data_IF_003686703546
#
_entry.id   IF_003686703546
#
_cell.length_a   1.000
_cell.length_b   1.000
_cell.length_c   1.000
_cell.angle_alpha   90.00
_cell.angle_beta   90.00
_cell.angle_gamma   90.00
#
_symmetry.space_group_name_H-M   'P 1'
#
loop_
_entity.id
_entity.type
_entity.pdbx_description
1 polymer ?
#
# COMPACT_ATOMS: atom_id res chain seq x y z
N UNK A 1 -5.60 -7.99 7.42
CA UNK A 1 -5.35 -6.18 7.46
C UNK A 1 -4.03 -5.91 7.69
N UNK A 2 -2.86 -5.46 6.88
CA UNK A 2 -1.55 -4.71 7.63
C UNK A 2 -1.24 -3.85 7.58
N UNK A 3 -1.14 -3.06 8.48
CA UNK A 3 -0.59 -1.32 8.04
C UNK A 3 1.00 -1.57 8.40
N UNK A 4 1.68 -0.42 7.82
CA UNK A 4 2.93 0.21 8.01
C UNK A 4 2.85 1.09 8.17
N UNK A 5 3.41 1.89 9.25
CA UNK A 5 3.36 3.73 9.27
C UNK A 5 4.19 4.40 9.50
N UNK A 6 4.86 5.31 9.27
CA UNK A 6 5.98 6.15 9.77
C UNK A 6 5.60 7.76 9.78
N UNK A 7 6.24 8.67 10.41
CA UNK A 7 5.42 9.43 11.33
C UNK A 7 6.44 10.97 10.40
N UNK A 8 6.93 10.91 9.07
CA UNK A 8 6.97 11.72 8.62
C UNK A 8 6.06 12.33 7.76
N UNK A 9 5.02 11.77 6.98
CA UNK A 9 4.19 12.55 6.44
C UNK A 9 3.95 13.32 4.77
N UNK A 10 5.07 12.78 4.49
CA UNK A 10 6.32 13.24 3.18
C UNK A 10 5.49 12.85 2.24
N UNK A 11 4.65 11.84 2.04
CA UNK A 11 3.92 11.30 0.27
C UNK A 11 3.40 11.74 0.25
N UNK A 12 3.92 12.72 -1.47
CA UNK A 12 2.86 13.03 -2.14
C UNK A 12 3.00 12.14 -3.55
N UNK A 13 1.35 11.91 -3.84
CA UNK A 13 1.49 10.90 -5.15
C UNK A 13 1.22 12.10 -6.00
N UNK A 14 2.51 11.56 -6.66
CA UNK A 14 2.65 12.47 -8.18
C UNK A 14 2.17 11.75 -9.34
N UNK A 15 1.60 12.39 -10.60
CA UNK A 15 0.58 12.18 -11.20
C UNK A 15 1.41 11.56 -12.65
N UNK A 16 2.53 11.47 -12.23
CA UNK A 16 3.25 11.34 -13.43
C UNK A 16 4.30 10.43 -13.48
N UNK A 17 4.95 9.36 -12.24
CA UNK A 17 5.36 8.94 -11.50
C UNK A 17 5.46 7.39 -11.18
N UNK A 18 5.19 6.49 -12.10
CA UNK A 18 4.57 5.38 -12.02
C UNK A 18 5.88 4.50 -10.78
N UNK A 19 6.20 5.38 -9.83
CA UNK A 19 6.95 4.67 -8.89
C UNK A 19 7.19 3.17 -8.76
N UNK A 20 8.06 2.64 -9.47
CA UNK A 20 8.35 1.26 -9.14
C UNK A 20 7.70 0.55 -7.98
N UNK A 21 8.16 1.23 -6.59
CA UNK A 21 7.81 0.57 -5.34
C UNK A 21 6.42 0.43 -5.28
N UNK A 22 5.63 0.45 -4.61
CA UNK A 22 4.14 0.81 -4.81
C UNK A 22 3.08 0.64 -5.84
N UNK A 23 3.14 1.01 -6.56
CA UNK A 23 2.34 0.73 -8.00
C UNK A 23 2.50 -0.96 -8.45
N UNK A 24 4.28 -1.53 -7.95
CA UNK A 24 3.74 -2.60 -8.60
C UNK A 24 3.61 -4.13 -7.53
N UNK A 25 4.04 -3.37 -6.09
CA UNK A 25 3.34 -3.83 -4.72
C UNK A 25 2.02 -4.08 -5.50
N UNK A 26 1.05 -3.30 -5.20
CA UNK A 26 -0.58 -2.71 -5.89
C UNK A 26 -0.98 -4.00 -7.09
N UNK A 27 -0.20 -3.64 -7.83
CA UNK A 27 -0.28 -4.47 -9.24
C UNK A 27 -0.48 -6.03 -8.78
N UNK A 28 0.66 -6.64 -8.49
CA UNK A 28 0.94 -7.62 -7.82
C UNK A 28 0.20 -8.09 -6.98
N UNK A 29 -0.19 -7.92 -6.33
CA UNK A 29 -0.92 -8.16 -5.04
C UNK A 29 -2.57 -8.14 -5.95
N UNK A 30 -2.77 -7.43 -6.71
CA UNK A 30 -4.19 -7.82 -7.46
C UNK A 30 -4.29 -8.67 -8.47
N UNK A 31 -3.12 -9.30 -8.89
CA UNK A 31 -2.71 -10.34 -10.55
C UNK A 31 -2.70 -11.51 -9.49
N UNK A 32 -2.34 -11.42 -8.66
CA UNK A 32 -2.56 -12.67 -7.82
C UNK A 32 -3.53 -13.37 -6.62
N UNK A 33 -4.09 -11.86 -6.14
CA UNK A 33 -5.33 -12.51 -5.44
C UNK A 33 -6.84 -11.75 -5.59
N UNK A 34 -6.73 -11.17 -6.51
CA UNK A 34 -7.81 -9.89 -7.23
C UNK A 34 -7.60 -9.17 -6.51
N UNK A 35 -8.81 -8.19 -7.51
CA UNK A 35 -9.03 -6.89 -7.34
C UNK A 35 -9.60 -5.94 -5.56
N UNK A 36 -10.05 -6.92 -4.72
CA UNK A 36 -10.13 -6.74 -3.33
C UNK A 36 -8.84 -6.68 -2.43
N UNK A 37 -7.88 -7.43 -2.64
CA UNK A 37 -6.50 -7.37 -2.62
C UNK A 37 -5.49 -6.29 -2.96
N UNK A 38 -4.75 -5.71 -2.35
CA UNK A 38 -3.90 -4.34 -3.00
C UNK A 38 -3.75 -3.78 -1.90
N UNK A 39 -3.12 -2.62 -2.15
CA UNK A 39 -2.64 -1.23 -1.29
C UNK A 39 -3.39 -0.24 -1.13
N UNK A 40 -3.28 0.31 -0.08
CA UNK A 40 -4.17 1.88 -0.18
C UNK A 40 -2.97 2.45 1.14
N UNK A 41 -2.81 4.36 0.55
CA UNK A 41 -2.27 5.04 1.33
C UNK A 41 -2.94 6.27 2.19
N UNK A 42 -2.68 6.36 3.48
CA UNK A 42 -3.09 7.57 3.70
C UNK A 42 -2.04 8.52 4.14
N UNK A 43 -2.22 9.61 3.98
CA UNK A 43 -0.82 10.75 4.23
C UNK A 43 -1.65 11.88 5.33
N UNK A 44 -0.86 12.05 6.63
CA UNK A 44 -1.08 13.44 6.84
C UNK A 44 0.17 14.04 7.27
N UNK A 45 -0.30 15.35 6.70
CA UNK A 45 1.43 16.01 6.31
C UNK A 45 2.08 16.35 7.40
N UNK A 46 3.65 16.13 7.68
CA UNK A 46 3.86 16.14 8.81
C UNK A 46 3.60 15.65 10.40
N UNK A 47 2.77 14.29 9.66
CA UNK A 47 1.92 13.55 10.75
C UNK A 47 3.00 12.35 10.52
N UNK A 48 1.88 11.51 9.92
CA UNK A 48 1.81 10.30 8.95
C UNK A 48 2.09 9.87 8.02
N UNK A 49 2.85 9.15 7.15
CA UNK A 49 2.54 7.73 5.79
C UNK A 49 2.02 6.41 6.67
N UNK A 50 0.76 6.49 5.72
CA UNK A 50 -0.04 4.64 6.33
C UNK A 50 -0.09 4.23 5.07
N UNK A 51 0.61 2.89 5.22
CA UNK A 51 -0.20 1.93 3.99
C UNK A 51 -0.58 1.01 4.42
N UNK A 52 -1.57 0.22 3.97
CA UNK A 52 -2.55 -0.55 4.12
C UNK A 52 -2.45 -1.73 3.25
N UNK A 53 -2.26 -2.56 3.52
CA UNK A 53 -1.85 -3.73 2.92
C UNK A 53 -3.54 -4.84 2.98
N UNK A 54 -3.90 -5.18 1.81
CA UNK A 54 -5.15 -6.24 2.10
C UNK A 54 -4.32 -7.12 1.52
N UNK A 55 -4.26 -8.53 2.48
CA UNK A 55 -3.74 -9.81 2.31
C UNK A 55 -4.85 -10.68 2.65
N UNK A 56 -4.47 -12.24 2.01
CA UNK A 56 -5.89 -13.43 2.64
C UNK A 56 -5.18 -13.49 4.01
N UNK A 57 -5.63 -13.99 4.55
CA UNK A 57 -5.34 -15.02 5.95
C UNK A 57 -4.67 -16.22 5.43
N UNK A 58 -3.67 -16.48 5.62
CA UNK A 58 -3.08 -17.58 5.86
C UNK A 58 -3.94 -19.08 6.77
N UNK A 59 -4.47 -19.89 6.18
CA UNK A 59 -5.09 -20.91 6.59
C UNK A 59 -3.41 -21.85 7.38
N UNK A 60 -3.07 -21.87 8.20
CA UNK A 60 -2.26 -22.44 8.46
C UNK A 60 -2.63 -23.80 8.05
N UNK A 61 -1.80 -24.74 7.51
CA UNK A 61 -1.99 -26.40 6.96
C UNK A 61 -1.78 -27.36 8.47
#
# INVERSE_FOLDING_TARGET
>A
MLDIEDNAGLYQPSAGSSGLGMSLVDKRLREHFGDDYGISVACEPDCFTRITLRLPLEEDA
#
